data_IF_098789811373
#
_entry.id   IF_098789811373
#
_cell.length_a   1.000
_cell.length_b   1.000
_cell.length_c   1.000
_cell.angle_alpha   90.00
_cell.angle_beta   90.00
_cell.angle_gamma   90.00
#
_symmetry.space_group_name_H-M   'P 1'
#
loop_
_entity.id
_entity.type
_entity.pdbx_description
1 polymer ?
#
# COMPACT_ATOMS: atom_id res chain seq x y z
N UNK A 1 11.00 -17.08 9.12
CA UNK A 1 10.27 -16.44 8.40
C UNK A 1 8.57 -16.94 9.15
N UNK A 2 8.39 -18.44 8.89
CA UNK A 2 7.04 -18.53 9.75
C UNK A 2 6.26 -18.10 10.92
N UNK A 3 7.10 -17.92 11.77
CA UNK A 3 7.12 -17.02 13.17
C UNK A 3 6.41 -15.99 13.13
N UNK A 4 6.79 -14.87 12.29
CA UNK A 4 6.72 -13.73 11.76
C UNK A 4 5.37 -13.60 11.09
N UNK A 5 5.11 -14.21 10.20
CA UNK A 5 4.04 -14.55 8.98
C UNK A 5 2.89 -14.60 10.10
N UNK A 6 2.43 -15.81 11.28
CA UNK A 6 2.08 -16.56 12.30
C UNK A 6 1.43 -15.00 13.29
N UNK A 7 2.76 -14.58 13.82
CA UNK A 7 1.98 -13.22 14.51
C UNK A 7 1.36 -12.15 13.57
N UNK A 8 2.19 -11.99 12.77
CA UNK A 8 1.02 -10.89 11.98
C UNK A 8 -0.24 -11.04 12.09
N UNK A 9 0.02 -12.71 11.13
CA UNK A 9 -1.62 -13.10 10.80
C UNK A 9 -2.68 -13.18 11.76
N UNK A 10 -2.07 -13.35 12.94
CA UNK A 10 -2.78 -13.64 14.31
C UNK A 10 -3.23 -12.18 15.02
N UNK A 11 -2.12 -11.40 15.03
CA UNK A 11 -2.48 -9.49 15.41
C UNK A 11 -3.55 -9.31 14.47
N UNK A 12 -3.46 -9.74 13.17
CA UNK A 12 -4.40 -8.92 12.27
C UNK A 12 -5.55 -9.58 12.39
N UNK A 13 -6.25 -10.71 12.82
CA UNK A 13 -7.01 -11.79 12.99
C UNK A 13 -7.89 -11.00 13.88
N UNK A 14 -7.49 -10.54 15.25
CA UNK A 14 -7.97 -10.47 16.13
C UNK A 14 -8.22 -8.65 16.53
N UNK A 15 -7.09 -7.97 15.60
CA UNK A 15 -7.54 -6.33 15.28
C UNK A 15 -8.84 -6.68 14.67
N UNK A 16 -8.99 -7.46 13.11
CA UNK A 16 -10.42 -7.43 12.00
C UNK A 16 -11.66 -7.73 13.07
N UNK A 17 -11.40 -9.10 14.02
CA UNK A 17 -12.41 -9.29 15.12
C UNK A 17 -12.93 -8.49 15.87
N UNK A 18 -12.24 -7.39 16.00
CA UNK A 18 -12.53 -6.16 16.80
C UNK A 18 -13.05 -5.03 16.37
N UNK A 19 -12.69 -5.15 14.96
CA UNK A 19 -13.16 -3.58 14.09
C UNK A 19 -14.44 -4.21 13.65
N UNK A 20 -14.79 -6.17 13.45
CA UNK A 20 -16.02 -6.47 12.92
C UNK A 20 -17.20 -5.88 14.40
N UNK A 21 -16.49 -6.52 15.01
CA UNK A 21 -17.71 -6.59 16.50
C UNK A 21 -18.12 -5.09 16.47
N UNK A 22 -17.54 -4.14 16.56
CA UNK A 22 -17.45 -2.64 17.25
C UNK A 22 -18.10 -2.02 15.50
N UNK A 23 -17.86 -2.49 14.26
CA UNK A 23 -18.68 -1.80 12.87
C UNK A 23 -20.02 -2.40 13.19
N UNK A 24 -20.37 -3.64 13.76
CA UNK A 24 -21.41 -3.85 13.24
C UNK A 24 -22.73 -3.67 14.54
N UNK A 25 -22.09 -2.93 15.26
CA UNK A 25 -22.71 -2.19 16.04
C UNK A 25 -23.64 -0.87 15.41
N UNK A 26 -22.82 -0.58 14.79
CA UNK A 26 -23.23 1.13 13.64
C UNK A 26 -23.78 0.85 12.25
N UNK A 27 -23.91 -0.88 12.36
CA UNK A 27 -24.49 -1.18 10.97
C UNK A 27 -24.29 -2.32 10.13
N UNK A 28 -25.15 -3.21 9.75
CA UNK A 28 -24.75 -4.15 8.87
C UNK A 28 -23.80 -3.49 7.35
N UNK A 29 -23.92 -2.59 6.66
CA UNK A 29 -23.11 -2.27 5.89
C UNK A 29 -21.81 -1.90 6.21
N UNK A 30 -21.54 -1.25 7.69
CA UNK A 30 -19.91 -0.77 8.05
C UNK A 30 -19.21 -1.50 8.43
N UNK A 31 -19.85 -3.36 8.50
CA UNK A 31 -18.77 -4.44 8.90
C UNK A 31 -17.78 -4.49 7.03
N UNK A 32 -18.52 -4.47 6.37
CA UNK A 32 -18.01 -4.88 5.07
C UNK A 32 -16.61 -3.66 4.51
N UNK A 33 -17.15 -2.14 5.01
CA UNK A 33 -16.10 -1.01 5.13
C UNK A 33 -14.97 -1.20 5.78
N UNK A 34 -15.14 -1.28 7.07
CA UNK A 34 -14.68 -1.83 8.11
C UNK A 34 -13.46 -2.72 7.64
N UNK A 35 -14.01 -3.90 6.96
CA UNK A 35 -13.03 -4.94 6.67
C UNK A 35 -11.77 -4.79 5.35
N UNK A 36 -12.27 -3.99 4.43
CA UNK A 36 -11.74 -3.39 3.40
C UNK A 36 -11.06 -2.34 3.52
N UNK A 37 -11.15 -1.27 4.85
CA UNK A 37 -10.39 -0.40 5.11
C UNK A 37 -9.30 -1.25 5.95
N UNK A 38 -9.47 -2.15 6.51
CA UNK A 38 -8.37 -2.80 7.33
C UNK A 38 -7.36 -3.47 6.40
N UNK A 39 -8.33 -4.46 5.15
CA UNK A 39 -7.45 -4.81 4.41
C UNK A 39 -6.08 -3.83 3.99
N UNK A 40 -6.55 -3.12 3.08
CA UNK A 40 -6.29 -2.06 2.80
C UNK A 40 -5.04 -1.51 3.50
N UNK A 41 -5.43 -0.69 5.03
CA UNK A 41 -4.18 -0.95 5.83
C UNK A 41 -3.10 -1.77 5.99
N UNK A 42 -3.73 -3.55 6.09
CA UNK A 42 -2.96 -4.10 6.46
C UNK A 42 -1.80 -4.59 5.26
N UNK A 43 -2.30 -4.51 3.71
CA UNK A 43 -1.17 -4.40 3.16
C UNK A 43 -0.18 -3.05 3.22
N UNK A 44 -0.82 -1.67 3.13
CA UNK A 44 -0.09 -0.47 3.30
C UNK A 44 1.14 -0.71 4.39
N UNK A 45 0.94 -1.29 5.15
CA UNK A 45 1.58 -1.50 6.72
C UNK A 45 2.79 -2.71 6.18
N UNK A 46 2.39 -3.88 5.40
CA UNK A 46 2.99 -5.00 5.03
C UNK A 46 3.93 -4.71 3.90
N UNK A 47 4.09 -4.08 2.57
CA UNK A 47 4.48 -4.06 1.33
C UNK A 47 6.04 -3.27 2.06
N UNK A 48 7.06 -3.86 1.84
CA UNK A 48 8.43 -2.76 2.42
C UNK A 48 8.19 -1.98 0.99
N UNK A 49 7.65 -1.70 0.12
CA UNK A 49 8.07 -0.57 -1.04
C UNK A 49 7.70 1.02 -0.43
N UNK A 50 8.62 1.75 -0.70
CA UNK A 50 8.61 3.08 -0.31
C UNK A 50 8.65 3.35 1.16
N UNK A 51 8.41 4.67 1.33
CA UNK A 51 8.51 4.73 2.74
C UNK A 51 6.91 4.93 3.02
N UNK A 52 6.41 4.45 4.80
CA UNK A 52 5.19 4.73 5.15
C UNK A 52 4.00 5.56 5.01
N UNK A 53 4.87 6.86 4.86
CA UNK A 53 3.76 8.09 4.87
C UNK A 53 3.14 8.11 2.86
N UNK A 54 4.65 7.88 1.72
CA UNK A 54 3.83 7.54 0.71
C UNK A 54 2.62 6.53 0.06
N UNK A 55 2.77 5.42 1.01
CA UNK A 55 2.33 4.43 0.84
C UNK A 55 0.54 4.56 1.28
N UNK A 56 0.71 5.31 2.57
CA UNK A 56 -0.48 6.04 3.02
C UNK A 56 -1.05 7.03 2.23
N UNK A 57 -0.26 8.35 1.79
CA UNK A 57 -0.58 9.04 0.82
C UNK A 57 -1.04 8.65 -0.50
N UNK A 58 -0.22 7.98 -0.87
CA UNK A 58 -0.53 7.27 -2.45
C UNK A 58 -2.34 6.71 -2.61
N UNK A 59 -2.88 5.99 -1.04
CA UNK A 59 -4.03 4.75 -0.87
C UNK A 59 -4.92 6.48 -0.85
N UNK A 60 -4.71 7.32 0.17
CA UNK A 60 -5.67 8.31 0.49
C UNK A 60 -6.38 9.49 -0.87
N UNK A 61 -5.56 9.73 -1.76
CA UNK A 61 -5.45 10.22 -3.10
C UNK A 61 -5.73 9.18 -4.16
N UNK A 62 -5.84 7.94 -4.17
CA UNK A 62 -6.40 7.06 -5.03
C UNK A 62 -8.14 6.92 -4.10
N UNK A 63 -7.84 7.33 -3.11
CA UNK A 63 -9.51 7.09 -2.85
C UNK A 63 -10.32 8.29 -3.11
N UNK A 64 -9.37 9.68 -2.86
CA UNK A 64 -10.54 10.91 -2.90
C UNK A 64 -10.84 10.96 -4.37
N UNK A 65 -9.91 9.88 -5.61
CA UNK A 65 -9.73 10.40 -7.33
C UNK A 65 -10.89 9.57 -7.24
N UNK A 66 -11.39 8.35 -6.60
CA UNK A 66 -12.60 7.59 -7.30
C UNK A 66 -13.49 8.03 -6.27
N UNK A 67 -13.87 8.53 -5.49
CA UNK A 67 -14.90 9.66 -5.05
C UNK A 67 -15.46 11.11 -5.56
N UNK A 68 -14.13 11.51 -6.57
CA UNK A 68 -14.16 12.58 -7.75
C UNK A 68 -14.68 11.86 -8.61
N UNK A 69 -14.37 10.52 -9.10
CA UNK A 69 -14.69 9.58 -10.30
C UNK A 69 -16.27 9.42 -10.36
N UNK A 70 -16.83 9.11 -9.02
CA UNK A 70 -18.41 9.07 -8.84
C UNK A 70 -18.74 10.22 -8.71
N UNK A 71 -18.59 11.71 -8.14
CA UNK A 71 -19.06 12.63 -8.80
C UNK A 71 -19.43 12.99 -9.80
N UNK A 72 -18.26 12.68 -10.97
CA UNK A 72 -18.39 12.88 -12.97
C UNK A 72 -19.38 11.71 -12.98
N UNK A 73 -19.39 10.66 -12.37
CA UNK A 73 -20.44 9.56 -12.87
C UNK A 73 -21.80 10.16 -12.74
N UNK A 74 -22.08 11.06 -11.77
CA UNK A 74 -23.71 11.40 -10.99
C UNK A 74 -24.15 12.42 -12.04
N UNK A 75 -22.76 13.66 -12.35
CA UNK A 75 -22.92 14.96 -12.71
C UNK A 75 -23.20 14.85 -14.35
N UNK A 76 -22.09 14.01 -14.69
CA UNK A 76 -21.85 14.26 -16.20
C UNK A 76 -21.49 12.58 -17.19
N UNK A 77 -22.21 11.41 -16.63
CA UNK A 77 -22.28 10.40 -17.00
C UNK A 77 -23.53 9.52 -17.11
N UNK A 78 -23.87 9.22 -17.73
CA UNK A 78 -25.39 8.44 -17.90
C UNK A 78 -24.68 7.11 -16.99
N UNK A 79 -25.92 6.60 -16.56
CA UNK A 79 -26.13 5.18 -15.80
C UNK A 79 -26.50 4.23 -16.57
N UNK A 80 -25.52 3.66 -17.41
CA UNK A 80 -25.57 2.84 -18.52
C UNK A 80 -23.76 2.05 -17.73
N UNK A 81 -23.99 0.44 -18.41
CA UNK A 81 -22.76 0.26 -18.20
C UNK A 81 -21.33 0.90 -19.00
N UNK A 82 -21.84 1.51 -19.84
CA UNK A 82 -20.49 2.75 -21.07
C UNK A 82 -19.86 3.01 -20.30
N UNK A 83 -20.60 4.10 -18.98
CA UNK A 83 -21.07 5.58 -18.47
C UNK A 83 -20.02 4.69 -17.50
N UNK A 84 -20.28 3.78 -16.54
CA UNK A 84 -19.71 3.51 -15.66
C UNK A 84 -18.15 3.00 -16.13
N UNK A 85 -17.66 2.47 -17.27
CA UNK A 85 -16.89 1.85 -17.82
C UNK A 85 -15.77 2.99 -18.16
N UNK A 86 -16.29 4.45 -18.44
CA UNK A 86 -15.60 5.34 -19.35
C UNK A 86 -14.90 6.20 -17.43
N UNK A 87 -16.15 6.09 -16.25
CA UNK A 87 -15.80 6.70 -15.67
C UNK A 87 -14.67 6.06 -14.91
N UNK A 88 -14.25 4.61 -14.91
CA UNK A 88 -13.37 3.74 -14.27
C UNK A 88 -11.72 3.70 -14.91
N UNK A 89 -12.41 4.19 -16.31
CA UNK A 89 -11.04 4.09 -16.92
C UNK A 89 -10.19 5.35 -16.69
N UNK A 90 -10.77 6.60 -16.28
CA UNK A 90 -10.88 8.13 -16.61
C UNK A 90 -10.06 7.81 -15.03
N UNK A 91 -10.51 7.62 -13.96
CA UNK A 91 -9.83 7.11 -12.81
C UNK A 91 -8.67 6.38 -13.21
N UNK A 92 -8.79 5.77 -13.47
CA UNK A 92 -7.39 4.48 -13.59
C UNK A 92 -5.81 5.35 -14.56
N UNK A 93 -6.65 6.46 -15.59
CA UNK A 93 -5.96 6.91 -16.41
C UNK A 93 -5.32 7.87 -15.19
N UNK A 94 -5.83 8.55 -14.74
CA UNK A 94 -5.61 9.43 -14.00
C UNK A 94 -4.44 9.43 -12.93
N UNK A 95 -4.89 8.14 -12.38
CA UNK A 95 -4.01 7.41 -11.27
C UNK A 95 -2.66 7.00 -12.18
N UNK A 96 -2.62 6.20 -12.78
CA UNK A 96 -1.09 6.39 -13.54
C UNK A 96 -0.29 7.03 -13.70
N UNK A 97 -1.02 8.39 -14.10
CA UNK A 97 -0.40 9.87 -15.13
C UNK A 97 0.47 10.47 -13.62
N UNK A 98 -0.46 10.36 -12.61
CA UNK A 98 -0.09 11.12 -10.92
C UNK A 98 1.52 10.10 -10.80
N UNK A 99 1.17 8.71 -10.65
CA UNK A 99 2.27 7.87 -10.55
C UNK A 99 3.59 8.50 -11.38
N UNK A 100 3.36 8.51 -12.57
CA UNK A 100 4.40 9.03 -13.33
C UNK A 100 4.64 10.11 -13.01
N UNK A 101 4.09 11.22 -13.32
CA UNK A 101 4.46 12.63 -12.78
C UNK A 101 5.24 12.82 -11.04
N UNK A 102 5.07 11.93 -10.25
CA UNK A 102 6.02 11.37 -9.16
C UNK A 102 7.13 10.82 -9.55
N UNK A 103 7.48 10.35 -10.64
CA UNK A 103 8.34 9.67 -10.61
C UNK A 103 8.35 8.42 -9.80
N UNK A 104 7.17 7.57 -9.68
CA UNK A 104 7.16 6.36 -9.05
C UNK A 104 7.23 6.45 -7.52
N UNK A 105 7.21 8.07 -7.02
CA UNK A 105 7.77 8.44 -5.52
C UNK A 105 6.38 7.67 -5.06
N UNK A 106 5.14 7.93 -5.55
CA UNK A 106 3.98 7.81 -5.13
C UNK A 106 3.71 6.46 -6.21
N UNK A 107 3.58 5.00 -5.77
CA UNK A 107 3.64 4.06 -6.30
C UNK A 107 2.20 3.74 -6.71
N UNK A 108 2.01 3.20 -8.21
CA UNK A 108 0.48 3.52 -9.11
C UNK A 108 0.09 2.10 -7.81
N UNK A 109 0.29 0.85 -7.20
CA UNK A 109 -0.42 0.01 -6.38
C UNK A 109 -1.01 0.70 -5.15
N UNK A 110 -0.84 1.52 -5.00
CA UNK A 110 -1.26 2.33 -3.18
C UNK A 110 -2.09 3.03 -3.86
N UNK A 111 -2.24 4.05 -4.92
CA UNK A 111 -3.01 4.57 -5.64
C UNK A 111 -4.33 3.97 -5.93
N UNK A 112 -3.90 2.74 -6.42
CA UNK A 112 -4.90 1.66 -7.01
C UNK A 112 -5.85 1.06 -5.73
N UNK A 113 -4.75 0.43 -5.04
CA UNK A 113 -5.48 -0.14 -3.95
C UNK A 113 -6.61 0.88 -3.13
N UNK A 114 -6.36 2.03 -2.46
CA UNK A 114 -7.25 3.20 -2.20
C UNK A 114 -8.41 3.46 -2.91
N UNK A 115 -8.23 3.62 -4.23
CA UNK A 115 -9.64 3.58 -5.03
C UNK A 115 -10.23 1.92 -5.20
N UNK A 116 -9.67 0.93 -5.03
CA UNK A 116 -10.28 0.02 -5.33
C UNK A 116 -11.17 -0.01 -4.15
N UNK A 117 -10.41 0.11 -2.84
CA UNK A 117 -11.13 -0.15 -1.41
C UNK A 117 -12.27 0.90 -1.33
N UNK A 118 -12.19 2.39 -1.80
CA UNK A 118 -13.54 3.05 -1.62
C UNK A 118 -14.46 2.61 -2.21
N UNK A 119 -14.23 2.49 -4.34
CA UNK A 119 -15.57 1.77 -4.87
C UNK A 119 -16.18 0.44 -3.82
N UNK A 120 -14.90 -0.26 -3.55
CA UNK A 120 -15.93 -1.65 -3.05
C UNK A 120 -16.82 -1.35 -1.77
N UNK A 121 -16.18 0.07 -1.26
CA UNK A 121 -17.36 0.31 -0.30
C UNK A 121 -18.50 0.81 -0.30
N UNK A 122 -18.35 2.12 -1.84
CA UNK A 122 -19.46 2.77 -1.65
C UNK A 122 -19.88 2.43 -2.80
N UNK A 123 -19.73 1.62 -3.97
CA UNK A 123 -20.49 1.48 -5.06
C UNK A 123 -22.07 0.70 -4.48
N UNK A 124 -22.59 -0.57 -3.70
CA UNK A 124 -23.70 -0.47 -3.22
C UNK A 124 -24.68 0.34 -2.83
N UNK A 125 -23.99 0.79 -2.23
CA UNK A 125 -24.27 2.22 -1.43
C UNK A 125 -24.93 3.79 -2.63
N UNK A 126 -23.75 3.97 -3.66
CA UNK A 126 -24.48 4.76 -4.44
C UNK A 126 -25.71 4.32 -5.40
N UNK A 127 -25.74 3.13 -5.67
CA UNK A 127 -26.37 2.50 -6.75
C UNK A 127 -27.93 2.41 -5.86
N UNK A 128 -27.88 2.05 -4.63
CA UNK A 128 -29.13 2.48 -3.51
C UNK A 128 -29.77 3.54 -3.43
N UNK A 129 -28.95 4.45 -3.35
CA UNK A 129 -29.20 5.79 -3.54
C UNK A 129 -28.12 7.20 -3.66
N UNK A 130 -28.37 7.47 -5.39
CA UNK A 130 -27.44 8.46 -5.97
C UNK A 130 -27.82 9.43 -5.76
N UNK A 131 -28.69 10.17 -4.90
CA UNK A 131 -29.32 11.89 -4.32
C UNK A 131 -28.40 11.84 -3.01
N UNK A 132 -28.16 11.16 -2.40
CA UNK A 132 -27.27 11.41 -1.22
C UNK A 132 -25.94 11.40 -1.58
N UNK A 133 -25.24 11.50 -2.59
CA UNK A 133 -23.63 10.95 -3.02
C UNK A 133 -23.33 11.95 -2.10
N UNK A 134 -23.19 12.83 -1.55
CA UNK A 134 -22.24 13.96 -1.35
C UNK A 134 -22.32 13.59 0.46
N UNK A 135 -22.57 13.13 0.97
CA UNK A 135 -22.87 12.69 2.73
C UNK A 135 -22.81 11.37 2.57
N UNK A 136 -23.20 10.37 1.89
CA UNK A 136 -22.62 8.73 1.39
C UNK A 136 -21.25 9.00 1.61
N UNK A 137 -21.28 9.18 0.66
CA UNK A 137 -19.06 9.24 -0.44
C UNK A 137 -18.31 9.45 1.05
N UNK A 138 -18.73 10.44 2.13
CA UNK A 138 -17.59 11.29 2.86
C UNK A 138 -17.74 10.03 4.13
N UNK A 139 -18.91 9.54 4.66
CA UNK A 139 -19.36 8.96 5.44
C UNK A 139 -18.47 8.07 5.01
N UNK A 140 -18.92 7.07 3.91
CA UNK A 140 -17.68 5.57 3.92
C UNK A 140 -16.46 6.01 3.21
N UNK A 141 -15.56 7.23 3.05
CA UNK A 141 -14.51 7.26 3.14
C UNK A 141 -13.79 7.40 4.38
N UNK A 142 -14.78 8.25 5.32
CA UNK A 142 -14.05 8.49 6.76
C UNK A 142 -13.87 6.83 7.59
N UNK A 143 -15.46 6.06 7.37
CA UNK A 143 -15.32 4.78 7.80
C UNK A 143 -13.90 3.62 7.11
N UNK A 144 -13.60 3.46 5.62
CA UNK A 144 -12.82 3.27 5.42
C UNK A 144 -11.57 3.34 5.34
N UNK A 145 -11.45 4.86 6.01
CA UNK A 145 -9.57 5.51 6.45
C UNK A 145 -9.38 5.09 7.90
N UNK A 146 -10.57 5.02 9.09
CA UNK A 146 -10.70 4.40 10.14
C UNK A 146 -10.46 3.07 10.14
N UNK A 147 -10.76 2.21 9.08
CA UNK A 147 -10.67 0.98 9.43
C UNK A 147 -8.77 0.43 8.57
N UNK A 148 -8.55 1.57 7.65
CA UNK A 148 -7.24 1.38 7.07
C UNK A 148 -6.35 2.17 8.33
N UNK A 149 -6.68 3.02 8.94
CA UNK A 149 -5.72 3.33 10.15
C UNK A 149 -5.50 1.95 10.97
N UNK A 150 -6.27 1.33 11.49
CA UNK A 150 -6.36 0.23 12.24
C UNK A 150 -5.76 -0.93 11.58
N UNK A 151 -5.99 -1.21 10.51
CA UNK A 151 -5.06 -2.55 9.77
C UNK A 151 -3.67 -1.99 9.78
N UNK A 152 -3.53 -0.65 9.50
CA UNK A 152 -1.98 -0.35 9.22
C UNK A 152 -1.63 -0.72 10.78
N UNK A 153 -1.78 0.28 11.83
CA UNK A 153 -1.26 0.39 12.76
C UNK A 153 -1.17 -1.18 13.41
N UNK A 154 -1.95 -2.24 13.28
CA UNK A 154 -1.63 -3.42 13.71
C UNK A 154 -0.37 -3.57 12.66
N UNK A 155 -0.35 -3.93 11.38
CA UNK A 155 0.86 -4.59 10.47
C UNK A 155 1.88 -3.76 10.83
N UNK A 156 1.98 -2.61 11.12
CA UNK A 156 3.55 -1.85 11.33
C UNK A 156 3.50 -2.17 13.21
N UNK A 157 2.70 -2.20 13.94
CA UNK A 157 3.52 -3.00 15.26
C UNK A 157 3.82 -3.79 15.14
N UNK A 158 2.87 -4.92 14.92
CA UNK A 158 3.46 -6.68 14.67
C UNK A 158 5.08 -6.30 13.83
N UNK A 159 5.19 -5.86 12.96
CA UNK A 159 6.59 -5.71 12.05
C UNK A 159 7.54 -4.37 13.00
N UNK A 160 7.20 -4.34 13.64
CA UNK A 160 8.23 -3.14 14.81
C UNK A 160 8.40 -4.51 15.77
N UNK A 161 7.64 -5.70 16.01
CA UNK A 161 7.61 -6.51 17.17
C UNK A 161 8.63 -7.52 16.61
N UNK A 162 8.66 -7.79 15.64
CA UNK A 162 9.28 -8.63 14.50
C UNK A 162 10.21 -8.79 13.97
N UNK A 163 10.26 -7.68 13.60
CA UNK A 163 12.02 -6.79 13.09
C UNK A 163 13.25 -7.65 13.76
N UNK A 164 13.59 -8.52 13.36
CA UNK A 164 15.53 -8.86 14.10
C UNK A 164 15.98 -7.80 13.46
N UNK A 165 16.97 -7.45 14.63
CA UNK A 165 17.76 -6.27 14.39
C UNK A 165 18.60 -6.78 13.24
N UNK A 166 18.69 -6.14 12.14
CA UNK A 166 19.45 -6.44 10.75
C UNK A 166 21.04 -6.62 11.65
N UNK A 167 21.06 -8.49 10.82
CA UNK A 167 22.20 -8.99 10.75
C UNK A 167 22.99 -7.81 10.49
N UNK A 168 23.93 -7.03 10.82
CA UNK A 168 25.27 -6.68 9.89
C UNK A 168 25.83 -7.63 9.88
N UNK A 169 25.49 -7.71 7.85
CA UNK A 169 26.25 -8.50 7.54
C UNK A 169 27.72 -8.28 7.36
N UNK A 170 28.88 -8.21 8.15
CA UNK A 170 30.05 -8.00 8.15
C UNK A 170 30.49 -8.43 6.35
N UNK A 171 29.86 -7.29 6.10
CA UNK A 171 30.54 -6.94 4.68
C UNK A 171 32.33 -6.77 4.51
N UNK A 172 32.94 -7.64 5.55
CA UNK A 172 34.36 -6.76 5.83
C UNK A 172 34.82 -8.49 5.40
N UNK A 173 34.39 -9.60 4.97
CA UNK A 173 34.51 -10.93 3.82
C UNK A 173 34.40 -11.25 2.82
N UNK A 174 34.72 -10.08 1.66
CA UNK A 174 35.20 -10.61 0.33
C UNK A 174 35.75 -11.80 0.81
N UNK A 175 34.82 -13.34 0.23
CA UNK A 175 35.51 -15.02 0.17
C UNK A 175 36.70 -14.39 -0.53
N UNK A 176 37.19 -14.93 -0.09
CA UNK A 176 38.67 -15.25 -0.78
C UNK A 176 38.59 -15.91 -2.30
N UNK A 177 37.50 -16.76 -2.41
CA UNK A 177 37.00 -17.37 -3.70
C UNK A 177 36.60 -16.22 -4.94
N UNK A 178 35.91 -15.16 -4.50
CA UNK A 178 35.58 -13.73 -5.39
C UNK A 178 37.40 -13.75 -5.86
N UNK A 179 37.97 -13.16 -5.53
CA UNK A 179 38.92 -12.74 -5.83
C UNK A 179 39.78 -13.77 -6.75
N UNK A 180 39.82 -14.78 -6.56
CA UNK A 180 39.98 -16.14 -7.59
C UNK A 180 39.67 -16.34 -8.54
N UNK A 181 38.37 -15.84 -8.47
CA UNK A 181 37.59 -16.26 -9.91
C UNK A 181 37.45 -14.93 -11.18
N UNK A 182 38.31 -14.09 -10.77
CA UNK A 182 38.51 -12.89 -11.72
C UNK A 182 39.46 -13.56 -12.86
N UNK A 183 39.03 -13.35 -14.18
CA UNK A 183 40.04 -13.97 -14.88
C UNK A 183 41.21 -12.84 -15.28
N UNK A 184 42.00 -13.90 -15.68
CA UNK A 184 43.54 -12.76 -15.42
C UNK A 184 44.02 -11.55 -16.46
N UNK A 185 43.44 -11.85 -17.53
CA UNK A 185 42.95 -11.17 -18.67
C UNK A 185 42.39 -10.11 -18.46
N UNK A 186 42.08 -9.27 -17.59
CA UNK A 186 41.22 -8.20 -17.11
C UNK A 186 41.88 -7.15 -16.05
N UNK A 187 43.25 -6.72 -15.87
CA UNK A 187 44.29 -6.29 -15.18
C UNK A 187 43.77 -5.11 -14.81
N UNK A 188 42.63 -4.31 -15.08
CA UNK A 188 41.74 -2.92 -14.52
C UNK A 188 41.36 -3.41 -13.63
N UNK A 189 40.41 -4.38 -13.37
CA UNK A 189 39.12 -4.93 -12.43
C UNK A 189 39.99 -5.59 -10.98
N UNK A 190 41.51 -6.05 -11.42
CA UNK A 190 41.99 -6.32 -10.35
C UNK A 190 43.04 -4.97 -9.46
N UNK A 191 42.99 -3.55 -9.78
CA UNK A 191 43.89 -2.73 -9.57
C UNK A 191 42.77 -2.08 -8.95
N UNK A 192 41.33 -2.12 -9.32
CA UNK A 192 40.76 -0.98 -8.24
C UNK A 192 40.01 -1.94 -7.12
N UNK A 193 40.29 -3.56 -7.22
CA UNK A 193 39.60 -4.31 -5.86
C UNK A 193 40.91 -4.11 -4.99
N UNK A 194 42.16 -4.08 -5.10
CA UNK A 194 43.49 -4.02 -4.72
C UNK A 194 43.56 -3.03 -3.85
N UNK A 195 42.99 -1.71 -4.73
CA UNK A 195 43.26 0.19 -4.10
C UNK A 195 41.66 0.02 -3.00
N UNK A 196 41.12 -0.43 -3.47
CA UNK A 196 39.71 -0.40 -2.27
C UNK A 196 39.90 -1.14 -1.27
N UNK A 197 40.80 -2.32 -1.64
CA UNK A 197 41.37 -2.67 -0.15
C UNK A 197 42.35 -2.32 0.54
N UNK A 198 43.24 -1.79 -0.01
CA UNK A 198 44.48 -1.12 0.80
C UNK A 198 43.99 0.28 1.74
N UNK A 199 43.10 1.35 0.74
CA UNK A 199 42.38 2.51 1.39
C UNK A 199 41.58 1.97 2.58
N UNK A 200 40.79 1.26 2.78
CA UNK A 200 40.44 0.77 4.25
C UNK A 200 40.89 0.31 5.08
N UNK A 201 42.76 -0.22 4.91
CA UNK A 201 43.09 -1.14 5.95
C UNK A 201 44.03 0.67 6.91
N UNK A 202 43.68 1.28 6.19
CA UNK A 202 44.50 2.89 6.93
C UNK A 202 43.44 3.79 7.32
N UNK A 203 42.18 3.85 7.38
CA UNK A 203 41.49 4.00 8.05
C UNK A 203 40.37 3.73 9.29
#
# INVERSE_FOLDING_TARGET
MLRRTLLVGAGLAVAVALLVDHAAQLGPDMTNVALLGAALGAVAGLVPDGTPFTRIAGAFIGMVLAQVGYGVRAGLLPDIPAGRAIAAAVVVLTLTVISIATNNRIRLWALLLGAGAFVGAYETVYVASPTTFVADSFAMATAVSLGAAAGFAVASLVSAFTAQPAKTTDTDEIPASYVEAVPADLPRQRELVTTATTARSEA
#
